data_IF_840592804842
#
_entry.id   IF_840592804842
#
_cell.length_a   1.000
_cell.length_b   1.000
_cell.length_c   1.000
_cell.angle_alpha   90.00
_cell.angle_beta   90.00
_cell.angle_gamma   90.00
#
_symmetry.space_group_name_H-M   'P 1'
#
loop_
_entity.id
_entity.type
_entity.pdbx_description
1 polymer ?
#
# COMPACT_ATOMS: atom_id res chain seq x y z
N UNK A 1 -67.22 -14.75 -30.06
CA UNK A 1 -66.20 -13.83 -29.71
C UNK A 1 -65.09 -14.52 -28.67
N UNK A 2 -64.21 -14.24 -29.81
CA UNK A 2 -62.38 -15.26 -29.22
C UNK A 2 -61.93 -13.59 -29.01
N UNK A 3 -61.47 -13.77 -27.49
CA UNK A 3 -60.62 -12.78 -26.73
C UNK A 3 -59.14 -13.15 -27.63
N UNK A 4 -58.60 -12.18 -28.15
CA UNK A 4 -57.24 -12.26 -28.28
C UNK A 4 -56.09 -11.58 -27.67
N UNK A 5 -55.81 -12.70 -26.62
CA UNK A 5 -54.90 -12.10 -25.91
C UNK A 5 -53.67 -11.99 -26.65
N UNK A 6 -53.07 -10.60 -26.63
CA UNK A 6 -51.90 -9.96 -26.92
C UNK A 6 -50.98 -10.34 -25.87
N UNK A 7 -49.98 -11.14 -26.20
CA UNK A 7 -49.03 -11.55 -25.49
C UNK A 7 -47.93 -10.29 -25.40
N UNK A 8 -47.69 -9.55 -25.19
CA UNK A 8 -46.43 -8.35 -24.80
C UNK A 8 -45.52 -9.37 -25.09
N UNK A 9 -44.85 -9.78 -25.14
CA UNK A 9 -43.27 -10.63 -25.32
C UNK A 9 -42.21 -9.08 -25.33
N UNK A 10 -42.69 -8.78 -24.29
CA UNK A 10 -41.28 -7.90 -23.42
C UNK A 10 -40.15 -8.60 -23.71
N UNK A 11 -39.70 -8.43 -25.06
CA UNK A 11 -37.87 -8.64 -25.06
C UNK A 11 -37.07 -7.87 -24.18
N UNK A 12 -37.14 -8.58 -22.69
CA UNK A 12 -35.87 -8.46 -22.17
C UNK A 12 -34.68 -8.66 -23.04
N UNK A 13 -34.11 -7.46 -23.65
CA UNK A 13 -32.82 -7.59 -24.07
C UNK A 13 -32.03 -8.20 -22.91
N UNK A 14 -31.04 -8.92 -22.68
CA UNK A 14 -30.34 -9.22 -21.31
C UNK A 14 -29.40 -7.64 -21.56
N UNK A 15 -29.00 -6.71 -21.04
CA UNK A 15 -27.81 -6.37 -21.11
C UNK A 15 -27.00 -7.17 -20.43
N UNK A 16 -26.70 -7.81 -20.86
CA UNK A 16 -25.31 -8.89 -21.36
C UNK A 16 -24.52 -7.42 -21.07
N UNK A 17 -24.06 -6.74 -20.09
CA UNK A 17 -22.08 -6.45 -20.26
C UNK A 17 -21.43 -7.26 -21.09
N UNK A 18 -21.18 -7.41 -21.83
CA UNK A 18 -21.06 -8.71 -22.81
C UNK A 18 -19.60 -8.71 -22.51
N UNK A 19 -19.30 -9.65 -21.27
CA UNK A 19 -18.11 -10.58 -21.17
C UNK A 19 -18.46 -11.25 -22.70
N UNK A 20 -17.90 -10.61 -23.61
CA UNK A 20 -17.48 -11.09 -24.61
C UNK A 20 -16.37 -12.49 -24.53
N UNK A 21 -16.85 -13.34 -24.64
CA UNK A 21 -15.92 -15.15 -24.82
C UNK A 21 -15.78 -14.93 -25.89
N UNK A 22 -14.16 -14.80 -25.82
CA UNK A 22 -13.14 -15.10 -26.84
C UNK A 22 -12.32 -16.03 -27.06
N UNK A 23 -12.52 -16.76 -27.73
CA UNK A 23 -11.85 -17.98 -28.15
C UNK A 23 -10.20 -17.68 -28.95
N UNK A 24 -9.09 -18.12 -28.33
CA UNK A 24 -7.56 -17.46 -29.46
C UNK A 24 -7.75 -18.81 -29.90
N UNK A 25 -7.28 -18.89 -31.09
CA UNK A 25 -6.55 -19.74 -32.31
C UNK A 25 -5.40 -20.63 -31.56
N UNK A 26 -5.89 -22.00 -31.10
CA UNK A 26 -5.10 -22.67 -30.73
C UNK A 26 -4.04 -23.76 -31.88
N UNK A 27 -2.86 -24.03 -31.89
CA UNK A 27 -2.55 -24.86 -32.92
C UNK A 27 -2.57 -25.94 -32.75
N UNK A 28 -3.35 -26.79 -32.25
CA UNK A 28 -3.80 -27.63 -31.88
C UNK A 28 -5.16 -27.36 -31.56
N UNK A 29 -6.24 -27.93 -32.45
CA UNK A 29 -7.59 -27.72 -32.70
C UNK A 29 -8.41 -28.22 -31.64
N UNK A 30 -8.16 -29.07 -31.07
CA UNK A 30 -8.75 -30.24 -29.87
C UNK A 30 -8.44 -29.08 -28.58
N UNK A 31 -7.95 -27.93 -28.58
CA UNK A 31 -7.57 -27.16 -27.45
C UNK A 31 -8.26 -25.67 -27.93
N UNK A 32 -9.50 -25.54 -27.00
CA UNK A 32 -10.14 -24.06 -26.97
C UNK A 32 -9.39 -23.46 -25.87
N UNK A 33 -9.16 -22.41 -26.04
CA UNK A 33 -8.34 -21.39 -24.76
C UNK A 33 -9.65 -20.30 -24.57
N UNK A 34 -10.51 -20.51 -23.41
CA UNK A 34 -11.50 -19.58 -23.07
C UNK A 34 -10.75 -18.11 -22.61
N UNK A 35 -10.68 -16.86 -23.32
CA UNK A 35 -9.86 -15.69 -22.96
C UNK A 35 -11.45 -14.74 -22.61
N UNK A 36 -11.62 -14.54 -21.23
CA UNK A 36 -12.57 -13.25 -20.60
C UNK A 36 -11.75 -12.48 -20.69
N UNK A 37 -12.31 -10.90 -21.20
CA UNK A 37 -11.33 -10.00 -20.74
C UNK A 37 -12.44 -9.29 -19.76
N UNK A 38 -11.91 -9.28 -18.04
CA UNK A 38 -12.58 -8.59 -17.33
C UNK A 38 -12.18 -7.18 -17.09
N UNK A 39 -13.12 -6.31 -17.76
CA UNK A 39 -12.41 -4.46 -17.37
C UNK A 39 -12.53 -4.47 -16.25
N UNK A 40 -11.70 -3.88 -15.51
CA UNK A 40 -11.37 -3.40 -14.54
C UNK A 40 -12.59 -2.44 -14.04
N UNK A 41 -13.32 -2.19 -13.04
CA UNK A 41 -13.99 -1.44 -12.28
C UNK A 41 -13.68 -1.04 -10.79
N UNK A 42 -13.87 0.24 -10.57
CA UNK A 42 -13.98 1.18 -9.06
C UNK A 42 -14.63 1.09 -8.47
N UNK A 43 -14.67 0.89 -7.30
CA UNK A 43 -16.06 0.74 -6.17
C UNK A 43 -15.81 2.19 -6.40
N UNK A 44 -17.06 2.77 -6.33
CA UNK A 44 -17.90 4.29 -5.77
C UNK A 44 -18.04 3.95 -4.67
N UNK A 45 -17.28 4.85 -3.58
CA UNK A 45 -17.18 5.06 -2.37
C UNK A 45 -17.29 6.42 -1.80
N UNK A 46 -18.98 6.84 -2.34
CA UNK A 46 -19.23 8.60 -1.57
C UNK A 46 -18.64 8.65 -0.53
N UNK A 47 -18.29 9.77 0.43
CA UNK A 47 -17.79 10.30 1.45
C UNK A 47 -18.63 11.65 1.30
N UNK A 48 -19.21 12.32 2.38
CA UNK A 48 -19.84 14.00 2.41
C UNK A 48 -18.53 14.76 2.45
N UNK A 49 -18.25 15.64 2.28
CA UNK A 49 -17.81 17.04 2.75
C UNK A 49 -17.84 17.06 4.02
N UNK A 50 -16.60 17.44 4.90
CA UNK A 50 -16.72 17.54 6.45
C UNK A 50 -15.85 18.59 6.47
N UNK A 51 -16.79 19.97 7.23
CA UNK A 51 -16.25 21.58 7.25
C UNK A 51 -15.54 22.15 6.15
N UNK A 52 -15.85 21.77 4.99
CA UNK A 52 -15.80 22.50 4.02
C UNK A 52 -14.73 21.55 2.86
N UNK A 53 -13.89 20.59 4.05
CA UNK A 53 -13.05 20.03 3.28
C UNK A 53 -13.85 18.46 2.37
N UNK A 54 -12.83 18.15 1.33
CA UNK A 54 -12.87 16.87 0.63
C UNK A 54 -12.57 15.75 1.56
N UNK A 55 -13.05 14.59 1.16
CA UNK A 55 -13.11 13.28 2.62
C UNK A 55 -12.24 12.31 1.60
N UNK A 56 -10.49 11.94 1.14
CA UNK A 56 -10.22 11.30 0.46
C UNK A 56 -9.70 9.55 1.19
N UNK A 57 -10.00 8.78 0.27
CA UNK A 57 -9.71 7.11 1.23
C UNK A 57 -8.25 6.97 0.79
N UNK A 58 -7.53 6.71 1.95
CA UNK A 58 -6.34 6.42 2.10
C UNK A 58 -6.05 5.14 2.43
N UNK A 59 -4.64 4.33 1.58
CA UNK A 59 -3.99 3.20 2.65
C UNK A 59 -2.79 3.88 2.72
N UNK A 60 -2.09 4.08 3.87
CA UNK A 60 -1.03 4.65 4.16
C UNK A 60 0.24 3.72 4.49
N UNK A 61 -0.13 2.02 4.27
CA UNK A 61 0.56 1.24 4.85
C UNK A 61 0.75 0.25 3.80
N UNK A 62 1.61 -0.02 3.04
CA UNK A 62 1.19 -1.26 1.60
C UNK A 62 2.71 -1.47 1.46
N UNK A 63 2.60 -2.70 1.21
CA UNK A 63 4.40 -3.49 0.22
C UNK A 63 3.88 -3.95 -0.44
N UNK A 64 5.10 -4.47 -1.11
CA UNK A 64 5.26 -4.90 -2.58
C UNK A 64 6.45 -5.39 -2.94
N UNK A 65 6.78 -6.29 -4.08
CA UNK A 65 8.32 -7.31 -4.45
C UNK A 65 9.54 -6.36 -4.14
N UNK A 66 9.53 -5.49 -3.76
CA UNK A 66 10.35 -4.59 -3.19
C UNK A 66 10.79 -4.33 -1.94
N UNK A 67 10.00 -5.21 -1.12
CA UNK A 67 10.49 -5.64 0.36
C UNK A 67 9.90 -7.28 0.62
N UNK A 68 9.02 -7.44 1.04
CA UNK A 68 8.27 -9.00 1.39
C UNK A 68 7.23 -9.50 0.79
N UNK A 69 6.82 -8.07 0.54
CA UNK A 69 5.58 -8.04 -0.58
C UNK A 69 5.62 -9.13 -1.85
N UNK A 70 4.40 -9.57 -2.25
CA UNK A 70 3.89 -10.80 -3.52
C UNK A 70 3.71 -10.04 -4.72
N UNK A 71 3.46 -7.85 -4.56
CA UNK A 71 3.17 -8.07 -6.29
C UNK A 71 3.74 -6.94 -6.25
N UNK A 72 3.85 -6.44 -7.61
CA UNK A 72 4.43 -4.92 -8.23
C UNK A 72 3.58 -3.95 -7.75
N UNK A 73 4.77 -2.68 -7.60
CA UNK A 73 4.02 -1.54 -7.49
C UNK A 73 2.80 -1.23 -8.50
N UNK A 74 2.91 -1.49 -10.23
CA UNK A 74 1.84 -1.31 -10.56
C UNK A 74 0.53 -1.99 -10.48
N UNK A 75 0.58 -2.78 -9.82
CA UNK A 75 -0.86 -4.22 -9.43
C UNK A 75 -1.12 -3.27 -7.83
N UNK A 76 -0.23 -2.62 -7.20
CA UNK A 76 -0.80 -1.98 -5.77
C UNK A 76 -1.46 -0.94 -6.29
N UNK A 77 -1.30 0.16 -7.13
CA UNK A 77 -1.94 0.75 -7.49
C UNK A 77 -3.37 0.43 -8.29
N UNK A 78 -3.04 -0.37 -8.98
CA UNK A 78 -4.36 -0.76 -9.74
C UNK A 78 -5.28 -1.33 -8.60
N UNK A 79 -4.83 -2.16 -7.68
CA UNK A 79 -5.88 -2.79 -6.78
C UNK A 79 -6.69 -1.60 -5.92
N UNK A 80 -5.68 -0.48 -5.23
CA UNK A 80 -5.88 0.77 -4.60
C UNK A 80 -7.18 1.12 -5.48
N UNK A 81 -7.17 1.33 -6.71
CA UNK A 81 -8.06 2.04 -7.57
C UNK A 81 -9.64 1.56 -7.30
N UNK A 82 -9.40 0.42 -7.91
CA UNK A 82 -10.76 -0.85 -7.50
C UNK A 82 -11.37 -1.07 -6.27
N UNK A 83 -10.20 -1.00 -5.50
CA UNK A 83 -11.06 -0.76 -3.81
C UNK A 83 -11.36 0.49 -3.69
N UNK A 84 -11.47 1.78 -4.54
CA UNK A 84 -12.25 3.05 -4.65
C UNK A 84 -11.25 3.73 -3.40
N UNK A 85 -9.80 3.89 -3.36
CA UNK A 85 -9.48 4.61 -2.61
C UNK A 85 -8.45 5.93 -3.74
N UNK A 86 -8.52 7.13 -3.34
CA UNK A 86 -7.54 8.02 -3.76
C UNK A 86 -6.43 8.01 -3.40
N UNK A 87 -6.06 7.55 -2.28
CA UNK A 87 -4.42 7.93 -2.20
C UNK A 87 -3.73 6.53 -1.31
N UNK A 88 -3.00 6.55 -2.21
CA UNK A 88 -1.84 5.02 -1.48
C UNK A 88 -0.28 5.70 -1.02
N UNK A 89 0.06 4.88 -0.32
CA UNK A 89 1.17 5.33 0.16
C UNK A 89 2.08 3.64 -0.05
N UNK A 90 3.16 4.01 -0.61
CA UNK A 90 4.22 3.26 -0.93
C UNK A 90 5.17 3.27 0.15
N UNK A 91 5.11 2.08 1.24
CA UNK A 91 5.85 1.92 2.33
C UNK A 91 6.50 0.45 2.71
N UNK A 92 6.90 0.15 1.16
CA UNK A 92 8.48 -1.36 1.67
C UNK A 92 9.41 -1.24 2.39
N UNK A 93 9.58 -2.47 3.36
CA UNK A 93 10.52 -1.70 4.38
C UNK A 93 11.76 -1.57 4.00
N UNK A 94 12.31 -0.79 4.53
CA UNK A 94 13.85 0.02 4.21
C UNK A 94 14.99 -1.21 4.28
N UNK A 95 14.69 -2.28 4.91
CA UNK A 95 15.59 -3.27 5.39
C UNK A 95 15.05 -4.62 4.68
N UNK A 96 13.73 -4.79 5.03
CA UNK A 96 12.96 -5.88 4.87
C UNK A 96 13.28 -6.26 3.34
N UNK A 97 14.21 -6.65 2.22
CA UNK A 97 14.27 -6.67 0.80
C UNK A 97 14.39 -8.19 0.34
N UNK A 98 13.66 -8.63 0.59
CA UNK A 98 13.54 -10.52 0.53
C UNK A 98 14.24 -10.77 -0.43
N UNK A 99 13.88 -10.13 -1.97
CA UNK A 99 13.60 -11.10 -3.27
C UNK A 99 14.85 -9.91 -3.83
N UNK A 100 15.27 -8.44 -3.33
CA UNK A 100 15.77 -7.68 -4.69
C UNK A 100 16.94 -7.95 -4.98
N UNK A 101 17.95 -8.84 -4.27
CA UNK A 101 18.84 -9.57 -5.01
C UNK A 101 18.96 -10.33 -6.36
N UNK A 102 17.48 -10.76 -6.59
CA UNK A 102 16.60 -11.71 -7.74
C UNK A 102 16.28 -10.74 -8.59
N UNK A 103 15.59 -9.33 -7.67
CA UNK A 103 14.82 -8.31 -8.79
C UNK A 103 15.70 -7.32 -9.52
N UNK A 104 17.28 -7.27 -8.91
CA UNK A 104 18.03 -6.30 -9.50
C UNK A 104 18.06 -6.51 -10.71
N UNK A 105 18.55 -8.09 -11.47
CA UNK A 105 19.17 -7.74 -12.71
C UNK A 105 18.50 -8.31 -13.17
N UNK A 106 16.61 -8.59 -13.10
CA UNK A 106 15.58 -8.01 -13.68
C UNK A 106 14.95 -7.18 -14.08
N UNK A 107 14.87 -6.13 -13.21
CA UNK A 107 14.54 -4.63 -12.99
C UNK A 107 15.23 -4.07 -14.15
N UNK A 108 16.67 -4.30 -14.44
CA UNK A 108 17.75 -3.50 -15.20
C UNK A 108 17.51 -3.92 -16.71
N UNK A 109 17.49 -5.23 -16.55
CA UNK A 109 16.76 -6.00 -18.37
C UNK A 109 15.51 -5.46 -18.51
N UNK A 110 14.51 -5.66 -18.06
CA UNK A 110 13.30 -5.65 -18.49
C UNK A 110 12.37 -4.47 -18.12
N UNK A 111 12.84 -3.71 -17.00
CA UNK A 111 11.92 -2.59 -16.29
C UNK A 111 12.68 -1.21 -16.91
N UNK A 112 13.67 -0.98 -16.19
CA UNK A 112 14.52 0.12 -16.25
C UNK A 112 16.15 -0.51 -16.23
N UNK A 113 16.86 0.53 -17.09
CA UNK A 113 18.24 0.59 -17.10
C UNK A 113 18.50 1.46 -15.99
N UNK A 114 17.96 2.52 -15.69
CA UNK A 114 18.55 3.35 -14.72
C UNK A 114 18.51 2.40 -13.24
N UNK A 115 18.04 1.41 -13.22
CA UNK A 115 17.89 0.88 -11.75
C UNK A 115 19.11 0.15 -11.46
N UNK A 116 19.93 0.39 -10.47
CA UNK A 116 19.46 0.86 -9.46
C UNK A 116 20.25 2.58 -9.24
N UNK A 117 19.23 3.53 -8.61
CA UNK A 117 19.80 5.17 -8.74
C UNK A 117 20.51 5.31 -7.49
N UNK A 118 19.90 4.77 -6.52
CA UNK A 118 20.44 4.97 -5.07
C UNK A 118 21.63 4.26 -5.06
N UNK A 119 22.29 4.62 -3.87
CA UNK A 119 24.09 4.21 -3.51
C UNK A 119 23.33 3.89 -1.90
N UNK A 120 22.42 3.59 -2.13
CA UNK A 120 22.58 2.29 -0.76
C UNK A 120 23.26 1.13 -0.74
N UNK A 121 23.91 1.04 0.62
CA UNK A 121 24.36 -0.30 0.34
C UNK A 121 23.63 -1.17 1.75
N UNK A 122 22.73 -2.35 1.73
CA UNK A 122 21.79 -2.42 2.97
C UNK A 122 22.41 -4.01 2.85
N UNK A 123 22.57 -4.81 4.64
CA UNK A 123 22.78 -5.65 4.74
C UNK A 123 21.02 -6.59 4.33
N UNK A 124 20.93 -7.56 3.35
CA UNK A 124 19.44 -8.28 3.93
C UNK A 124 19.21 -9.02 4.89
N UNK A 125 18.16 -8.49 5.78
CA UNK A 125 18.10 -9.40 7.11
C UNK A 125 18.59 -11.12 7.13
N UNK A 126 18.25 -11.15 8.25
CA UNK A 126 18.68 -12.76 8.64
C UNK A 126 17.55 -13.46 8.39
N UNK A 127 17.03 -14.33 7.74
CA UNK A 127 18.29 -15.90 8.00
C UNK A 127 19.48 -15.64 7.02
N UNK A 128 19.16 -14.71 5.85
CA UNK A 128 19.79 -14.60 4.62
C UNK A 128 21.33 -13.83 4.80
N UNK A 129 22.20 -14.31 5.17
CA UNK A 129 23.01 -13.46 4.54
C UNK A 129 24.29 -13.64 3.41
N UNK A 130 23.30 -12.77 2.88
CA UNK A 130 23.60 -12.28 1.19
C UNK A 130 24.70 -11.38 1.19
N UNK A 131 25.20 -11.12 2.19
CA UNK A 131 26.00 -9.72 1.91
C UNK A 131 25.09 -8.47 1.81
N UNK A 132 26.27 -7.45 1.38
CA UNK A 132 25.05 -5.97 1.47
C UNK A 132 25.29 -5.82 -0.44
N UNK A 133 24.32 -5.17 -0.35
CA UNK A 133 23.67 -5.32 -2.29
C UNK A 133 23.05 -3.33 -2.16
N UNK A 134 23.87 -3.24 -3.49
CA UNK A 134 23.02 -1.77 -3.84
C UNK A 134 21.78 -1.86 -4.17
N UNK A 135 20.93 -1.16 -3.62
CA UNK A 135 19.32 -0.62 -3.72
C UNK A 135 18.90 0.95 -4.33
N UNK A 136 17.99 1.13 -4.53
CA UNK A 136 17.35 1.78 -5.01
C UNK A 136 16.04 2.21 -4.30
N UNK A 137 16.14 2.94 -3.03
CA UNK A 137 14.87 2.76 -2.01
C UNK A 137 13.36 3.59 -2.59
N UNK A 138 13.99 4.11 -3.75
CA UNK A 138 12.88 5.21 -4.07
C UNK A 138 12.22 4.70 -5.47
N UNK A 139 12.97 3.49 -6.04
CA UNK A 139 12.30 2.67 -7.00
C UNK A 139 10.79 2.66 -7.20
N UNK A 140 10.44 1.65 -5.91
CA UNK A 140 9.16 1.43 -6.06
C UNK A 140 7.73 2.55 -6.08
N UNK A 141 8.35 3.38 -5.33
CA UNK A 141 7.34 4.86 -5.21
C UNK A 141 7.35 5.33 -6.69
N UNK A 142 8.23 5.47 -7.45
CA UNK A 142 8.33 6.17 -8.94
C UNK A 142 7.67 5.04 -9.89
N UNK A 143 7.62 3.63 -9.66
CA UNK A 143 6.90 2.70 -10.58
C UNK A 143 5.37 2.97 -10.11
N UNK A 144 5.00 2.82 -9.24
CA UNK A 144 3.46 3.49 -8.68
C UNK A 144 3.04 5.01 -8.96
N UNK A 145 3.65 5.58 -8.98
CA UNK A 145 3.51 7.44 -9.03
C UNK A 145 3.21 6.92 -10.73
N UNK A 146 3.92 6.65 -11.62
CA UNK A 146 3.81 6.36 -12.59
C UNK A 146 2.66 5.33 -13.25
N UNK A 147 2.58 4.35 -12.73
CA UNK A 147 1.33 3.82 -12.91
C UNK A 147 0.03 4.82 -12.31
N UNK A 148 -0.09 5.40 -11.23
CA UNK A 148 -1.18 6.12 -11.00
C UNK A 148 -1.70 7.23 -11.49
N UNK A 149 -0.69 8.07 -12.52
CA UNK A 149 -1.48 8.73 -13.69
C UNK A 149 -2.60 7.91 -14.38
N UNK A 150 -2.61 6.97 -14.63
CA UNK A 150 -4.01 6.05 -15.29
C UNK A 150 -5.08 6.19 -14.62
N UNK A 151 -4.78 6.33 -13.40
CA UNK A 151 -6.25 6.00 -12.11
C UNK A 151 -6.30 7.43 -11.23
N UNK A 152 -5.63 8.19 -11.39
CA UNK A 152 -5.56 9.22 -10.76
C UNK A 152 -5.69 9.14 -9.21
N UNK A 153 -5.04 7.81 -9.14
CA UNK A 153 -4.44 8.04 -7.63
C UNK A 153 -3.23 8.49 -6.94
N UNK A 154 -3.52 9.13 -6.10
CA UNK A 154 -2.04 9.99 -5.50
C UNK A 154 -1.41 9.07 -4.59
N UNK A 155 -0.26 8.97 -5.12
CA UNK A 155 0.71 8.13 -4.66
C UNK A 155 1.77 8.45 -3.82
N UNK A 156 1.73 8.62 -2.19
CA UNK A 156 2.57 9.02 -1.26
C UNK A 156 3.92 8.21 -1.54
N UNK A 157 5.06 8.94 -1.56
CA UNK A 157 6.33 8.56 -1.45
C UNK A 157 6.64 7.85 -0.32
N UNK A 158 7.11 6.75 0.64
CA UNK A 158 7.48 6.78 1.64
C UNK A 158 8.47 5.28 1.66
N UNK A 159 8.82 5.01 3.04
CA UNK A 159 9.05 3.32 3.06
C UNK A 159 8.59 3.42 5.12
N UNK A 160 8.61 1.89 5.27
CA UNK A 160 8.55 1.52 6.78
C UNK A 160 10.04 1.09 7.22
N UNK A 161 10.78 1.46 8.41
CA UNK A 161 11.70 1.69 9.15
C UNK A 161 11.28 0.48 10.29
N UNK A 162 12.01 -1.21 9.88
CA UNK A 162 11.21 -2.20 10.95
C UNK A 162 12.93 -2.63 10.74
N UNK A 163 13.76 -2.52 11.78
CA UNK A 163 14.65 -3.54 11.67
C UNK A 163 13.53 -4.72 12.59
N UNK A 164 13.75 -6.07 11.55
CA UNK A 164 13.70 -7.87 12.02
C UNK A 164 13.29 -7.18 13.98
N UNK A 165 12.00 -7.23 14.40
CA UNK A 165 12.13 -8.02 15.15
C UNK A 165 11.15 -7.46 15.91
N UNK A 166 9.77 -7.73 17.05
CA UNK A 166 8.88 -7.26 17.95
C UNK A 166 9.37 -6.40 18.75
N UNK A 167 10.80 -6.56 18.89
CA UNK A 167 11.40 -5.69 20.14
C UNK A 167 11.75 -3.89 19.96
N UNK A 168 11.66 -3.71 18.31
CA UNK A 168 12.22 -2.22 18.02
C UNK A 168 10.82 -1.16 18.14
N UNK A 169 9.67 -2.11 17.23
CA UNK A 169 8.44 -1.12 16.95
C UNK A 169 8.78 -0.89 15.17
N UNK A 170 7.74 -0.69 14.42
CA UNK A 170 7.70 0.08 13.15
C UNK A 170 7.09 1.14 12.94
N UNK A 171 7.94 1.47 11.91
CA UNK A 171 7.42 3.03 11.52
C UNK A 171 7.44 3.70 9.91
N UNK A 172 6.67 3.54 9.48
CA UNK A 172 6.24 4.83 8.54
C UNK A 172 6.71 5.79 8.11
N UNK A 173 7.79 6.21 7.50
CA UNK A 173 7.75 7.77 6.91
C UNK A 173 6.97 8.34 5.72
N UNK A 174 6.57 8.70 5.88
CA UNK A 174 5.38 9.37 4.61
C UNK A 174 6.45 10.25 4.33
N UNK A 175 5.71 10.66 3.10
CA UNK A 175 5.87 12.37 2.08
C UNK A 175 7.61 12.31 1.81
N UNK A 176 8.69 11.69 2.01
CA UNK A 176 9.97 11.15 1.36
C UNK A 176 10.43 11.72 0.81
N UNK A 177 11.33 12.60 0.60
CA UNK A 177 12.42 13.17 -0.22
C UNK A 177 13.04 12.29 -1.13
N UNK A 178 13.97 11.41 -0.14
CA UNK A 178 14.94 10.49 -0.81
C UNK A 178 14.87 9.39 0.16
N UNK A 179 14.50 8.43 0.05
CA UNK A 179 14.62 6.94 0.90
C UNK A 179 15.75 6.52 0.99
N UNK A 180 16.69 6.62 0.02
CA UNK A 180 17.85 6.01 0.61
C UNK A 180 19.31 7.08 1.29
N UNK A 181 18.85 7.99 1.42
CA UNK A 181 19.13 9.08 2.82
C UNK A 181 18.68 8.89 4.30
N UNK A 182 17.61 8.29 4.24
CA UNK A 182 16.60 7.57 5.45
C UNK A 182 17.72 6.69 6.10
N UNK A 183 17.81 5.29 5.21
CA UNK A 183 18.33 4.40 5.86
C UNK A 183 19.78 4.69 6.59
N UNK A 184 19.82 3.72 8.03
CA UNK A 184 20.99 3.95 9.07
C UNK A 184 20.82 2.35 9.69
N UNK A 185 22.04 1.48 10.17
CA UNK A 185 22.14 0.93 10.89
C UNK A 185 21.07 0.88 12.52
N UNK A 186 21.22 1.90 12.93
CA UNK A 186 20.24 2.38 14.23
C UNK A 186 18.89 2.95 13.94
N UNK A 187 17.78 2.21 13.82
CA UNK A 187 15.98 2.66 13.42
C UNK A 187 16.36 4.16 13.79
N UNK A 188 16.28 4.32 15.50
CA UNK A 188 15.36 5.91 15.67
C UNK A 188 16.85 6.76 14.84
N UNK A 189 18.08 6.53 14.10
CA UNK A 189 18.93 7.68 13.50
C UNK A 189 17.92 7.63 12.41
N UNK A 190 17.18 6.18 11.36
CA UNK A 190 16.64 6.76 10.49
C UNK A 190 15.27 7.30 10.94
N UNK A 191 14.91 7.15 11.57
CA UNK A 191 13.48 8.29 12.01
C UNK A 191 13.78 9.53 12.30
N UNK A 192 14.94 9.76 12.51
CA UNK A 192 15.64 10.99 12.46
C UNK A 192 15.62 11.37 11.13
N UNK A 193 16.65 11.18 10.59
CA UNK A 193 16.69 11.18 8.96
C UNK A 193 15.37 11.25 7.92
N UNK A 194 14.44 10.55 8.70
CA UNK A 194 12.99 10.59 7.73
C UNK A 194 12.75 12.08 8.51
N UNK A 195 12.60 12.42 9.41
CA UNK A 195 12.33 13.87 9.95
C UNK A 195 13.20 14.99 9.44
N UNK A 196 14.40 15.06 9.48
CA UNK A 196 15.12 15.56 8.78
C UNK A 196 14.87 16.68 7.17
N UNK A 197 14.05 15.45 6.59
CA UNK A 197 13.41 15.39 5.29
C UNK A 197 12.20 15.99 5.39
N UNK A 198 11.40 16.23 6.29
CA UNK A 198 9.95 16.74 6.18
C UNK A 198 8.92 16.11 6.15
N UNK A 199 9.61 14.51 6.28
CA UNK A 199 8.61 12.91 6.50
C UNK A 199 7.64 13.47 7.65
N UNK A 200 6.08 12.53 7.65
CA UNK A 200 5.39 12.69 8.59
C UNK A 200 5.64 11.09 8.94
N UNK A 201 5.84 10.36 10.21
CA UNK A 201 6.15 9.67 10.81
C UNK A 201 5.13 8.71 11.76
N UNK A 202 4.81 7.52 10.94
CA UNK A 202 3.59 6.97 11.52
C UNK A 202 4.00 5.75 12.32
N UNK A 203 3.70 5.64 13.84
CA UNK A 203 4.17 4.19 14.45
C UNK A 203 2.61 3.26 13.70
N UNK A 204 3.49 2.37 13.35
CA UNK A 204 2.58 0.67 12.93
C UNK A 204 2.17 0.01 13.88
N UNK A 205 1.35 -0.69 13.96
CA UNK A 205 0.81 -2.30 14.47
C UNK A 205 1.39 -2.19 16.02
N UNK A 206 0.73 -1.20 16.53
CA UNK A 206 1.51 -0.89 18.55
C UNK A 206 1.37 -2.49 18.50
N UNK A 207 2.42 -3.27 19.49
CA UNK A 207 2.35 -4.35 19.96
C UNK A 207 2.71 -5.56 19.18
N UNK A 208 3.02 -5.33 18.33
CA UNK A 208 3.13 -6.52 16.82
C UNK A 208 3.84 -7.77 17.03
N UNK A 209 3.87 -8.80 17.47
CA UNK A 209 3.86 -10.27 18.13
C UNK A 209 4.47 -10.08 19.51
N UNK A 210 3.92 -9.01 20.11
CA UNK A 210 4.09 -8.77 21.31
C UNK A 210 2.54 -9.11 22.59
N UNK A 211 3.17 -9.05 23.60
CA UNK A 211 1.71 -9.07 24.41
C UNK A 211 0.86 -8.19 24.99
N UNK A 212 1.77 -7.13 24.69
CA UNK A 212 0.99 -5.71 25.50
C UNK A 212 1.53 -4.64 24.15
N UNK A 213 1.36 -3.19 24.40
CA UNK A 213 1.53 -2.28 23.75
C UNK A 213 2.37 -1.22 24.39
N UNK A 214 2.78 -1.33 25.59
CA UNK A 214 4.03 -0.98 26.05
C UNK A 214 5.40 -1.00 25.32
N UNK A 215 5.94 0.63 25.15
CA UNK A 215 6.84 1.11 24.43
C UNK A 215 7.69 0.04 24.87
N UNK A 216 8.38 -0.36 23.85
CA UNK A 216 10.31 -0.59 23.26
C UNK A 216 10.65 0.36 23.32
N UNK A 217 12.40 0.14 24.15
CA UNK A 217 13.26 1.47 24.04
C UNK A 217 13.65 2.35 22.69
N UNK A 218 12.93 1.71 21.50
CA UNK A 218 13.32 2.62 20.47
C UNK A 218 11.92 3.41 20.40
N UNK A 219 11.22 3.05 20.46
CA UNK A 219 9.79 3.66 20.50
C UNK A 219 9.81 4.71 21.95
N UNK A 220 10.10 4.42 22.61
CA UNK A 220 9.92 5.42 23.64
C UNK A 220 10.58 6.54 23.48
N UNK A 221 11.53 6.03 22.90
CA UNK A 221 13.03 7.39 22.26
C UNK A 221 12.29 8.16 21.60
N UNK A 222 11.89 7.68 19.88
CA UNK A 222 11.13 8.41 19.41
C UNK A 222 9.94 9.36 19.62
N UNK A 223 9.00 8.64 20.46
CA UNK A 223 7.70 9.02 21.07
C UNK A 223 8.33 10.35 22.29
N UNK A 224 9.62 10.48 23.20
CA UNK A 224 9.91 11.29 23.82
C UNK A 224 10.78 12.30 22.93
N UNK A 225 11.84 12.45 21.83
CA UNK A 225 12.40 13.44 21.05
C UNK A 225 10.61 14.00 20.18
N UNK A 226 9.91 13.59 20.16
CA UNK A 226 8.60 14.29 19.60
C UNK A 226 9.03 13.73 18.00
N UNK A 227 9.35 12.55 17.52
CA UNK A 227 9.24 12.22 16.17
C UNK A 227 8.35 11.53 15.35
N UNK A 228 7.38 11.26 16.69
CA UNK A 228 6.02 10.71 15.81
C UNK A 228 4.99 11.37 15.96
N UNK A 229 4.68 11.11 14.92
CA UNK A 229 3.28 12.18 14.01
C UNK A 229 1.90 11.49 14.25
N UNK A 230 2.04 9.91 14.08
CA UNK A 230 0.31 9.68 14.20
C UNK A 230 0.96 8.11 14.42
N UNK A 231 -0.06 7.12 14.28
CA UNK A 231 -0.03 5.92 15.01
C UNK A 231 -1.16 4.93 14.36
N UNK A 232 -0.89 3.56 14.07
CA UNK A 232 -2.12 2.85 13.69
C UNK A 232 -3.09 2.52 14.47
N UNK A 233 -4.41 2.83 14.24
CA UNK A 233 -5.60 2.33 15.52
C UNK A 233 -6.15 1.02 15.04
N UNK A 234 -5.95 0.43 13.63
CA UNK A 234 -6.21 -0.18 13.01
C UNK A 234 -5.03 -1.01 11.91
N UNK A 235 -4.66 -2.11 11.94
CA UNK A 235 -3.95 -2.99 10.84
C UNK A 235 -4.73 -4.19 10.26
N UNK A 236 -5.32 -4.46 9.03
CA UNK A 236 -5.97 -4.82 8.78
C UNK A 236 -6.83 -5.26 9.29
N UNK A 237 -6.90 -6.47 10.06
CA UNK A 237 -8.56 -6.93 11.24
C UNK A 237 -7.68 -6.10 12.48
N UNK A 238 -6.55 -6.04 13.04
CA UNK A 238 -6.36 -5.65 14.16
C UNK A 238 -6.48 -4.37 14.46
N UNK A 239 -7.31 -3.79 15.62
CA UNK A 239 -7.78 -2.92 16.39
C UNK A 239 -7.37 -2.83 17.53
N UNK A 240 -6.28 -1.64 17.53
CA UNK A 240 -5.95 -1.09 19.03
C UNK A 240 -6.61 -0.22 19.75
N UNK A 241 -7.57 -0.65 20.87
CA UNK A 241 -8.43 0.38 21.53
C UNK A 241 -7.14 0.85 22.67
N UNK A 242 -6.27 0.35 22.92
CA UNK A 242 -5.51 0.97 24.19
C UNK A 242 -4.21 2.17 23.67
N UNK A 243 -4.60 2.15 21.83
CA UNK A 243 -3.54 3.53 21.64
C UNK A 243 -4.43 4.94 21.93
N UNK A 244 -5.71 4.71 21.69
CA UNK A 244 -6.89 5.74 21.63
C UNK A 244 -6.13 7.20 22.77
N UNK A 245 -6.29 6.84 23.65
CA UNK A 245 -5.99 7.29 24.73
C UNK A 245 -3.93 8.05 24.51
N UNK A 246 -3.76 7.21 23.34
CA UNK A 246 -1.82 7.90 23.66
C UNK A 246 -2.42 9.11 22.58
N UNK A 247 -2.87 8.41 21.69
CA UNK A 247 -3.31 9.27 20.52
C UNK A 247 -3.99 10.62 20.75
N UNK A 248 -4.49 10.95 21.55
CA UNK A 248 -4.92 12.10 22.22
C UNK A 248 -4.16 12.76 22.95
N UNK A 249 -3.58 12.37 24.28
CA UNK A 249 -2.67 12.73 24.98
C UNK A 249 -1.63 13.76 24.47
N UNK A 250 -1.37 12.97 23.10
CA UNK A 250 0.03 13.79 22.44
C UNK A 250 -0.17 14.29 21.09
N UNK A 251 -1.60 14.37 20.89
CA UNK A 251 -2.08 15.14 19.28
C UNK A 251 -2.02 14.63 17.93
N UNK A 252 -1.68 13.33 18.47
CA UNK A 252 -1.21 12.57 17.12
C UNK A 252 -2.21 12.01 16.02
N UNK A 253 -2.21 11.82 14.49
CA UNK A 253 -3.22 11.67 13.64
C UNK A 253 -3.02 10.30 13.96
N UNK A 254 -4.72 9.44 13.47
CA UNK A 254 -4.95 8.35 13.52
C UNK A 254 -4.55 7.73 12.05
N UNK A 255 -4.48 6.48 11.65
CA UNK A 255 -4.36 5.68 10.60
C UNK A 255 -5.12 4.43 10.76
N UNK A 256 -5.76 3.87 9.68
CA UNK A 256 -6.26 2.21 9.58
C UNK A 256 -5.51 2.31 8.03
N UNK A 257 -5.05 1.01 8.21
CA UNK A 257 -4.36 0.54 7.29
C UNK A 257 -4.39 -0.47 6.82
N UNK A 258 -4.00 -1.11 6.00
CA UNK A 258 -4.18 -2.87 5.67
C UNK A 258 -2.76 -3.27 5.97
N UNK A 259 -1.98 -2.22 5.75
CA UNK A 259 -0.29 -3.38 6.16
C UNK A 259 -0.14 -4.89 4.70
N UNK A 260 -0.83 -4.46 3.69
CA UNK A 260 -0.94 -5.35 2.75
C UNK A 260 0.42 -5.77 1.90
N UNK A 261 0.83 -7.63 2.11
CA UNK A 261 1.48 -7.84 1.47
C UNK A 261 1.30 -8.73 0.32
N UNK A 262 0.28 -9.37 0.04
CA UNK A 262 -0.23 -10.26 -1.10
C UNK A 262 -1.53 -9.76 -1.63
N UNK A 263 -1.97 -9.83 -2.88
CA UNK A 263 -2.71 -9.15 -3.44
C UNK A 263 -4.20 -8.89 -2.79
N UNK A 264 -5.01 -7.55 -3.09
CA UNK A 264 -6.22 -7.24 -1.79
C UNK A 264 -7.74 -8.25 -1.79
N UNK A 265 -7.56 -8.41 -3.19
CA UNK A 265 -8.80 -9.14 -3.74
C UNK A 265 -8.92 -10.27 -3.07
N UNK A 266 -8.20 -10.99 -2.55
CA UNK A 266 -8.03 -12.45 -1.94
C UNK A 266 -8.57 -12.36 -0.49
N UNK A 267 -8.02 -11.14 -0.04
CA UNK A 267 -8.39 -11.11 1.54
C UNK A 267 -10.08 -10.21 1.38
N UNK A 268 -9.93 -8.77 0.99
CA UNK A 268 -11.23 -8.31 1.00
C UNK A 268 -12.06 -8.08 0.07
N UNK A 269 -12.10 -8.04 -1.01
CA UNK A 269 -12.86 -8.27 -2.44
C UNK A 269 -13.84 -9.88 -1.96
N UNK A 270 -12.61 -10.89 -1.96
CA UNK A 270 -13.55 -12.09 -2.16
C UNK A 270 -13.05 -12.87 -0.64
N UNK A 271 -12.43 -12.72 -0.01
CA UNK A 271 -12.30 -12.94 1.22
C UNK A 271 -13.41 -12.48 2.18
N UNK A 272 -14.05 -11.85 1.73
CA UNK A 272 -15.60 -11.10 2.70
C UNK A 272 -15.34 -10.07 3.85
N UNK A 273 -14.09 -9.86 3.88
CA UNK A 273 -13.23 -8.96 5.22
C UNK A 273 -13.25 -7.73 4.36
N UNK A 274 -13.88 -6.30 5.48
CA UNK A 274 -14.00 -5.07 5.28
C UNK A 274 -12.61 -4.60 4.75
N UNK A 275 -12.00 -3.74 3.68
CA UNK A 275 -11.05 -3.04 3.87
C UNK A 275 -10.42 -2.16 4.73
N UNK A 276 -9.87 -1.92 5.99
CA UNK A 276 -9.38 -0.62 6.87
C UNK A 276 -8.77 0.66 5.63
N UNK A 277 -9.45 2.14 5.87
CA UNK A 277 -8.95 3.05 5.45
C UNK A 277 -8.86 4.05 6.17
N UNK A 278 -7.83 5.03 5.43
CA UNK A 278 -7.69 5.98 6.64
C UNK A 278 -8.21 7.08 5.58
N UNK A 279 -9.51 7.93 6.41
CA UNK A 279 -9.71 9.08 5.59
C UNK A 279 -9.07 10.37 5.99
N UNK A 280 -8.41 11.18 4.99
CA UNK A 280 -7.85 12.52 4.91
C UNK A 280 -8.56 13.25 4.45
N UNK A 281 -9.00 14.46 5.08
CA UNK A 281 -9.64 15.98 4.64
C UNK A 281 -8.29 16.86 4.42
N UNK A 282 -8.87 17.36 2.91
CA UNK A 282 -8.32 17.95 2.34
C UNK A 282 -9.02 18.82 2.00
N UNK A 283 -8.31 20.10 0.82
CA UNK A 283 -9.36 20.95 -0.02
C UNK A 283 -9.03 20.45 -1.34
N UNK A 284 -7.62 20.01 -1.84
CA UNK A 284 -7.47 19.23 -3.17
C UNK A 284 -6.50 17.83 -2.41
N UNK A 285 -6.91 16.93 -3.62
CA UNK A 285 -5.72 15.89 -3.74
C UNK A 285 -4.64 15.91 -4.07
N UNK A 286 -4.19 16.53 -3.35
CA UNK A 286 -2.52 17.43 -3.84
C UNK A 286 -1.31 16.45 -2.60
N UNK A 287 -0.46 16.49 -2.92
CA UNK A 287 1.09 16.37 -2.21
C UNK A 287 1.30 17.68 -0.80
N UNK A 288 0.45 18.77 -1.31
CA UNK A 288 0.79 19.98 -1.04
C UNK A 288 -0.74 20.57 0.39
N UNK A 289 -1.51 19.87 -0.11
CA UNK A 289 -3.25 19.89 0.81
C UNK A 289 -3.06 19.60 1.93
#
# INVERSE_FOLDING_TARGET
>A
MRKMLAIICASILPLTAGAQIHYQDSKNPEILRHMGKVEPFRQEIILPTVNGYNVYKADLHTHTLFSDGSVMPKFRVEEAWEDGLDILAMTDHIEGRVVEDILVEYLQKYVSDEYPKGVNTFIALEPTPKGSIMVDLNFSSRLAQKEAEKYGILVIPGTEISRCGATIGHFNALFTKDNNEIYDPDPLTSIRNAKAQGALVMHNHPGYRRTDIDYTEVERAAYDEGLIDGVEVMNGSAFYPGIIDRVQDRGLFIAACTDVHAGTASKYRNGGNMRPMTLILAKDKTMES
#
